data_IF_050824907032
#
_entry.id   IF_050824907032
#
_cell.length_a   1.000
_cell.length_b   1.000
_cell.length_c   1.000
_cell.angle_alpha   90.00
_cell.angle_beta   90.00
_cell.angle_gamma   90.00
#
_symmetry.space_group_name_H-M   'P 1'
#
loop_
_entity.id
_entity.type
_entity.pdbx_description
1 polymer ?
#
# COMPACT_ATOMS: atom_id res chain seq x y z
N UNK A 1 -9.62 19.52 -1.51
CA UNK A 1 -9.03 18.63 -1.58
C UNK A 1 -7.23 18.68 -1.44
N UNK A 2 -6.95 18.80 -0.43
CA UNK A 2 -4.97 19.50 -0.87
C UNK A 2 -4.57 18.14 0.35
N UNK A 3 -4.43 17.11 0.16
CA UNK A 3 -2.98 16.55 -0.21
C UNK A 3 -2.80 15.74 0.81
N UNK A 4 -2.34 14.42 0.63
CA UNK A 4 -1.46 13.46 1.73
C UNK A 4 0.00 13.99 2.06
N UNK A 5 0.10 14.81 2.17
CA UNK A 5 1.34 15.33 2.75
C UNK A 5 1.00 16.08 4.43
N UNK A 6 1.67 15.07 4.84
CA UNK A 6 2.66 15.39 6.53
C UNK A 6 3.37 16.49 6.43
N UNK A 7 2.68 17.63 6.97
CA UNK A 7 3.39 18.52 7.86
C UNK A 7 4.51 18.08 8.71
N UNK A 8 5.69 18.03 8.60
CA UNK A 8 6.35 17.93 9.87
C UNK A 8 7.54 18.99 10.02
N UNK A 9 8.24 18.70 11.03
CA UNK A 9 9.24 20.09 11.48
C UNK A 9 9.77 19.30 12.49
N UNK A 10 11.24 20.13 12.20
CA UNK A 10 12.27 19.80 13.43
C UNK A 10 11.97 19.58 14.67
N UNK A 11 11.62 18.13 15.56
CA UNK A 11 10.85 18.20 16.35
C UNK A 11 9.38 17.74 16.81
N UNK A 12 8.60 18.09 15.43
CA UNK A 12 7.48 17.72 15.58
C UNK A 12 7.10 16.61 13.96
N UNK A 13 6.33 15.16 14.03
CA UNK A 13 6.37 15.35 12.88
C UNK A 13 7.50 14.14 12.57
N UNK A 14 8.31 13.76 13.66
CA UNK A 14 9.68 13.41 12.86
C UNK A 14 9.16 11.71 12.55
N UNK A 15 8.25 11.29 13.18
CA UNK A 15 7.54 10.14 13.34
C UNK A 15 7.04 9.52 11.76
N UNK A 16 6.67 10.61 11.26
CA UNK A 16 6.01 10.38 10.38
C UNK A 16 6.98 10.01 8.97
N UNK A 17 8.23 10.42 9.35
CA UNK A 17 9.45 10.30 7.84
C UNK A 17 9.72 8.95 8.28
N UNK A 18 9.68 7.97 9.40
CA UNK A 18 9.95 6.84 9.60
C UNK A 18 9.37 5.48 9.06
N UNK A 19 7.70 6.43 8.97
CA UNK A 19 6.55 4.82 8.70
C UNK A 19 6.81 4.61 7.29
N UNK A 20 7.85 4.07 7.19
CA UNK A 20 7.38 3.11 5.88
C UNK A 20 6.45 2.01 5.88
N UNK A 21 5.55 2.19 5.40
CA UNK A 21 4.51 0.74 5.79
C UNK A 21 4.84 -0.15 6.10
N UNK A 22 4.84 -1.10 7.08
CA UNK A 22 5.28 -2.51 7.19
C UNK A 22 4.09 -3.26 5.90
N UNK A 23 4.70 -3.05 4.98
CA UNK A 23 4.02 -4.03 3.70
C UNK A 23 4.31 -5.10 4.68
N UNK A 24 2.81 -6.27 4.11
CA UNK A 24 2.75 -7.65 4.11
C UNK A 24 3.83 -8.31 3.24
N UNK A 25 4.71 -8.93 3.99
CA UNK A 25 5.73 -9.92 3.00
C UNK A 25 5.53 -11.43 3.18
N UNK A 26 4.94 -12.68 2.36
CA UNK A 26 5.26 -13.74 3.28
C UNK A 26 6.43 -14.62 3.30
N UNK A 27 6.58 -15.06 4.15
CA UNK A 27 7.86 -15.96 4.63
C UNK A 27 8.03 -17.52 3.79
N UNK A 28 8.48 -17.74 2.67
CA UNK A 28 8.69 -19.18 2.30
C UNK A 28 8.72 -20.31 3.84
N UNK A 29 7.51 -20.92 2.86
CA UNK A 29 6.91 -22.30 3.81
C UNK A 29 5.94 -21.97 4.45
N UNK A 30 5.59 -21.15 5.31
CA UNK A 30 4.47 -20.36 5.69
C UNK A 30 3.27 -19.97 5.12
N UNK A 31 2.23 -20.86 5.87
CA UNK A 31 0.81 -20.48 5.48
C UNK A 31 0.54 -19.36 6.73
N UNK A 32 -0.11 -18.07 6.19
CA UNK A 32 -0.96 -16.95 7.15
C UNK A 32 -2.34 -17.09 6.28
N UNK A 33 -2.95 -17.27 7.62
CA UNK A 33 -4.57 -16.68 7.40
C UNK A 33 -4.78 -15.55 7.22
N UNK A 34 -5.57 -14.85 6.51
CA UNK A 34 -5.59 -13.15 6.66
C UNK A 34 -7.35 -12.95 5.90
N UNK A 35 -7.94 -12.01 6.53
CA UNK A 35 -9.35 -11.26 6.09
C UNK A 35 -9.04 -10.31 4.95
N UNK A 36 -9.30 -9.66 4.51
CA UNK A 36 -9.36 -8.31 3.43
C UNK A 36 -9.96 -7.90 4.39
N UNK A 37 -10.06 -6.28 4.44
CA UNK A 37 -10.52 -5.56 5.52
C UNK A 37 -10.51 -4.23 4.72
N UNK A 38 -9.99 -3.94 4.22
CA UNK A 38 -10.41 -2.67 2.97
C UNK A 38 -11.83 -3.44 1.91
N UNK A 39 -12.99 -2.31 2.18
CA UNK A 39 -13.65 -2.86 0.92
C UNK A 39 -14.85 -0.91 0.70
N UNK A 40 -15.13 -1.62 -0.54
CA UNK A 40 -15.86 -0.67 -1.35
C UNK A 40 -17.50 -0.09 -0.75
N UNK A 41 -17.53 -0.50 0.18
CA UNK A 41 -18.43 0.62 1.15
C UNK A 41 -18.46 0.23 2.01
N UNK A 42 -19.21 0.35 3.21
CA UNK A 42 -18.98 0.84 4.53
C UNK A 42 -20.60 1.26 5.29
N UNK A 43 -20.90 0.65 6.36
CA UNK A 43 -21.86 1.28 7.06
C UNK A 43 -22.00 2.16 7.85
N UNK A 44 -22.44 3.82 8.52
CA UNK A 44 -22.13 4.57 9.16
C UNK A 44 -21.01 4.35 10.33
N UNK A 45 -21.35 2.97 10.77
CA UNK A 45 -20.76 2.46 12.24
C UNK A 45 -19.29 2.08 12.03
N UNK A 46 -18.82 1.80 10.33
CA UNK A 46 -18.33 1.26 9.47
C UNK A 46 -17.81 0.17 9.29
N UNK A 47 -18.72 -0.48 9.45
CA UNK A 47 -19.08 -2.11 9.37
C UNK A 47 -19.00 -2.12 7.71
N UNK A 48 -18.08 -3.08 7.46
CA UNK A 48 -18.32 -3.39 5.35
C UNK A 48 -20.18 -3.99 5.23
N UNK A 49 -20.78 -3.50 4.13
CA UNK A 49 -22.09 -3.27 3.84
C UNK A 49 -22.34 -4.83 3.18
N UNK A 50 -23.84 -5.11 3.43
CA UNK A 50 -23.79 -6.28 2.63
C UNK A 50 -23.61 -6.02 1.04
N UNK A 51 -23.06 -7.33 0.42
CA UNK A 51 -23.26 -7.15 -0.89
C UNK A 51 -21.65 -6.23 -1.10
N UNK A 52 -21.02 -5.71 -0.07
CA UNK A 52 -19.78 -5.21 -0.09
C UNK A 52 -18.57 -6.25 -0.76
N UNK A 53 -17.45 -5.86 -1.11
CA UNK A 53 -16.54 -6.60 -2.15
C UNK A 53 -14.94 -6.09 -1.57
N UNK A 54 -13.87 -6.82 -1.34
CA UNK A 54 -12.54 -6.55 -1.09
C UNK A 54 -12.36 -5.30 -2.26
N UNK A 55 -11.81 -4.29 -1.75
CA UNK A 55 -11.31 -2.84 -2.56
C UNK A 55 -10.02 -3.49 -2.58
N UNK A 56 -9.73 -3.13 -4.38
CA UNK A 56 -8.30 -2.85 -4.77
C UNK A 56 -8.30 -1.83 -5.48
N UNK A 57 -6.51 -1.31 -5.53
CA UNK A 57 -6.35 -0.27 -6.26
C UNK A 57 -5.05 -1.05 -7.15
N UNK A 58 -4.80 -0.38 -8.71
CA UNK A 58 -4.06 -0.65 -9.55
C UNK A 58 -3.47 -0.27 -10.17
N UNK A 59 -2.01 -0.25 -10.50
CA UNK A 59 -1.23 0.64 -11.09
C UNK A 59 -0.21 0.11 -12.06
N UNK A 60 0.02 0.48 -13.19
CA UNK A 60 1.36 0.21 -14.03
C UNK A 60 2.68 1.11 -13.41
N UNK A 61 3.47 0.59 -13.21
CA UNK A 61 4.70 1.42 -12.66
C UNK A 61 6.23 0.56 -12.91
N UNK A 62 7.27 1.26 -12.50
CA UNK A 62 8.46 0.83 -13.40
C UNK A 62 9.11 -0.29 -12.40
N UNK A 63 10.03 -0.81 -12.99
CA UNK A 63 11.02 -1.84 -11.25
C UNK A 63 11.46 -0.79 -10.73
N UNK A 64 11.97 -1.51 -9.06
CA UNK A 64 12.60 -0.07 -7.86
C UNK A 64 13.90 -0.14 -8.68
N UNK A 65 14.00 1.17 -8.74
CA UNK A 65 15.49 1.83 -9.04
C UNK A 65 16.05 2.69 -8.00
N UNK A 66 17.20 2.34 -6.85
CA UNK A 66 17.99 2.55 -5.80
C UNK A 66 17.61 4.35 -6.03
N UNK A 67 17.81 5.02 -6.86
CA UNK A 67 17.64 6.64 -6.72
C UNK A 67 16.21 7.10 -6.76
N UNK A 68 15.50 7.13 -7.44
CA UNK A 68 13.72 7.32 -7.67
C UNK A 68 12.92 6.42 -6.59
N UNK A 69 13.23 5.29 -6.41
CA UNK A 69 12.13 4.22 -5.83
C UNK A 69 11.30 3.49 -7.19
N UNK A 70 10.02 3.33 -6.97
CA UNK A 70 9.08 3.24 -8.23
C UNK A 70 8.17 3.83 -8.41
N UNK A 71 8.11 4.24 -9.80
CA UNK A 71 7.50 5.29 -10.11
C UNK A 71 6.33 5.36 -10.82
N UNK A 72 5.29 5.61 -10.96
CA UNK A 72 3.85 5.65 -11.35
C UNK A 72 4.00 5.69 -12.93
N UNK A 73 3.58 4.94 -13.95
CA UNK A 73 3.67 4.79 -15.00
C UNK A 73 2.41 5.67 -15.56
N UNK A 74 2.07 7.06 -15.92
CA UNK A 74 0.92 7.06 -16.40
C UNK A 74 1.11 7.58 -18.37
N UNK A 75 -0.07 7.34 -19.28
CA UNK A 75 0.20 7.84 -20.30
C UNK A 75 0.71 8.37 -21.19
N UNK A 76 0.55 9.89 -20.14
CA UNK A 76 1.84 10.94 -20.54
C UNK A 76 3.41 10.77 -19.97
N UNK A 77 3.85 10.09 -19.39
CA UNK A 77 4.96 10.06 -18.65
C UNK A 77 5.61 8.61 -19.06
N UNK A 78 4.54 7.48 -19.26
CA UNK A 78 5.22 6.16 -19.42
C UNK A 78 6.48 6.20 -20.74
N UNK A 79 6.21 5.91 -21.68
CA UNK A 79 7.37 5.82 -22.65
C UNK A 79 8.95 6.69 -22.20
N UNK A 80 8.90 8.00 -21.88
CA UNK A 80 10.31 9.08 -21.45
C UNK A 80 10.43 8.12 -20.35
N UNK A 81 9.65 7.77 -19.25
CA UNK A 81 10.27 7.22 -17.86
C UNK A 81 10.76 5.90 -18.37
N UNK A 82 10.32 4.90 -18.86
CA UNK A 82 11.02 4.04 -19.37
C UNK A 82 11.97 3.65 -20.09
N UNK A 83 12.55 4.68 -21.11
CA UNK A 83 13.26 5.22 -21.81
C UNK A 83 14.59 5.68 -21.03
N UNK A 84 14.70 6.83 -19.88
CA UNK A 84 15.33 7.25 -18.84
C UNK A 84 15.60 6.00 -17.98
N UNK A 85 15.22 5.29 -17.25
CA UNK A 85 15.54 4.00 -16.70
C UNK A 85 15.79 2.70 -17.21
N UNK A 86 15.44 2.38 -17.98
CA UNK A 86 15.96 1.36 -18.75
C UNK A 86 15.14 0.66 -18.50
N UNK A 87 14.44 0.37 -17.78
CA UNK A 87 13.15 -1.16 -17.12
C UNK A 87 11.90 -1.16 -18.07
N UNK A 88 11.15 -2.17 -17.91
CA UNK A 88 10.16 -2.41 -18.33
C UNK A 88 9.07 -2.15 -17.15
N UNK A 89 8.00 -2.02 -18.16
CA UNK A 89 6.58 -1.74 -16.86
C UNK A 89 6.28 -3.31 -16.13
N UNK A 90 5.88 -3.03 -15.22
CA UNK A 90 4.99 -3.84 -14.29
C UNK A 90 3.34 -3.20 -13.78
N UNK A 91 2.62 -4.40 -14.10
CA UNK A 91 1.48 -3.95 -13.11
C UNK A 91 1.61 -4.93 -11.74
N UNK A 92 0.74 -3.45 -10.95
CA UNK A 92 0.54 -4.26 -9.40
C UNK A 92 -0.83 -3.84 -9.01
N UNK A 93 -1.31 -4.40 -8.04
CA UNK A 93 -2.15 -4.65 -7.44
C UNK A 93 -2.29 -4.36 -6.13
N UNK A 94 -2.70 -3.83 -5.31
CA UNK A 94 -2.65 -3.06 -3.99
C UNK A 94 -4.02 -3.45 -3.38
N UNK A 95 -3.75 -3.83 -1.76
CA UNK A 95 -5.12 -4.26 -0.85
C UNK A 95 -5.11 -3.94 0.36
N UNK A 96 -5.30 -4.18 1.49
CA UNK A 96 -5.35 -4.25 2.94
C UNK A 96 -6.20 -5.51 3.76
N UNK A 97 -5.32 -6.53 4.08
CA UNK A 97 -5.52 -7.36 4.66
C UNK A 97 -5.10 -7.28 5.99
N UNK A 98 -5.44 -8.13 6.96
CA UNK A 98 -5.41 -8.43 8.66
C UNK A 98 -4.91 -9.81 8.51
N UNK A 99 -3.46 -9.97 8.65
CA UNK A 99 -2.90 -11.26 8.71
C UNK A 99 -3.64 -11.73 10.27
N UNK A 100 -3.86 -12.74 10.44
CA UNK A 100 -4.13 -13.11 12.10
C UNK A 100 -2.95 -14.06 12.97
N UNK A 101 -3.15 -14.23 14.08
CA UNK A 101 -2.37 -14.72 15.00
C UNK A 101 -2.34 -16.23 14.79
N UNK A 102 -1.04 -16.78 13.62
CA UNK A 102 -1.00 -18.04 13.34
C UNK A 102 0.22 -18.79 13.67
N UNK A 103 0.62 -20.13 13.71
CA UNK A 103 1.60 -20.89 13.21
C UNK A 103 2.24 -21.07 12.09
N UNK A 104 3.26 -21.89 11.94
CA UNK A 104 3.88 -22.00 10.41
C UNK A 104 3.23 -22.38 9.20
N UNK A 105 2.22 -23.20 9.97
CA UNK A 105 1.12 -24.35 8.75
C UNK A 105 -0.14 -23.62 8.64
N UNK A 106 -0.64 -22.11 9.39
CA UNK A 106 -1.78 -21.46 9.05
C UNK A 106 -2.72 -21.68 10.25
N UNK A 107 -2.30 -22.25 10.98
CA UNK A 107 -3.64 -22.88 12.39
C UNK A 107 -3.79 -21.76 13.26
N UNK A 108 -4.89 -21.54 13.56
CA UNK A 108 -4.68 -20.21 14.55
C UNK A 108 -4.68 -20.35 15.86
N UNK A 109 -3.55 -19.47 16.63
CA UNK A 109 -3.67 -19.22 18.09
C UNK A 109 -4.85 -18.58 18.57
N UNK A 110 -5.54 -20.04 18.85
CA UNK A 110 -6.95 -19.44 19.40
C UNK A 110 -6.95 -18.82 20.88
N UNK A 111 -5.54 -18.95 21.61
CA UNK A 111 -5.40 -18.09 22.90
C UNK A 111 -5.27 -16.54 23.01
N UNK A 112 -4.51 -15.92 21.54
CA UNK A 112 -4.01 -14.59 20.97
C UNK A 112 -5.46 -14.24 20.54
N UNK A 113 -5.94 -15.00 19.88
CA UNK A 113 -7.67 -14.32 19.08
C UNK A 113 -8.61 -14.16 20.09
N UNK A 114 -8.90 -15.11 20.86
CA UNK A 114 -9.88 -14.87 22.22
C UNK A 114 -9.03 -13.60 22.84
N UNK A 115 -7.72 -13.35 23.28
CA UNK A 115 -7.34 -12.47 23.49
C UNK A 115 -7.27 -10.52 23.18
N UNK A 116 -7.70 -11.12 21.94
CA UNK A 116 -8.08 -9.78 21.16
C UNK A 116 -6.63 -9.33 20.52
N UNK A 117 -5.35 -10.07 20.04
CA UNK A 117 -4.00 -10.00 20.52
C UNK A 117 -3.53 -10.77 18.89
N UNK A 118 -2.40 -10.44 18.70
CA UNK A 118 -1.44 -11.25 17.41
C UNK A 118 -2.04 -10.50 16.04
N UNK A 119 -3.24 -10.57 15.44
CA UNK A 119 -3.27 -9.55 14.51
C UNK A 119 -2.66 -8.18 14.28
N UNK A 120 -2.18 -8.65 12.50
CA UNK A 120 -1.48 -6.99 11.99
C UNK A 120 -2.50 -6.59 10.38
N UNK A 121 -2.70 -5.22 10.85
CA UNK A 121 -2.90 -4.80 9.50
C UNK A 121 -2.13 -4.38 8.54
N UNK A 122 -2.31 -4.74 7.22
CA UNK A 122 -0.81 -4.75 6.51
C UNK A 122 -1.12 -4.13 4.86
N UNK A 123 -1.03 -3.13 4.51
CA UNK A 123 -0.68 -3.27 2.98
C UNK A 123 -0.09 -4.57 2.34
N UNK A 124 -1.16 -4.57 1.27
CA UNK A 124 -0.22 -6.00 0.62
C UNK A 124 -0.27 -5.46 -1.19
N UNK A 125 1.11 -5.79 -1.43
CA UNK A 125 1.10 -5.59 -3.23
C UNK A 125 1.98 -6.32 -3.94
N UNK A 126 0.94 -6.57 -4.65
CA UNK A 126 1.21 -7.80 -5.66
C UNK A 126 0.95 -7.68 -6.68
N UNK A 127 1.18 -9.23 -7.79
CA UNK A 127 1.36 -8.80 -9.29
C UNK A 127 -0.38 -9.52 -9.73
N UNK A 128 -0.97 -9.07 -10.59
CA UNK A 128 -1.98 -9.56 -11.13
C UNK A 128 -2.35 -10.83 -11.43
N UNK A 129 -1.67 -11.93 -11.69
CA UNK A 129 -1.89 -13.36 -11.21
C UNK A 129 -2.44 -13.66 -10.19
N UNK A 130 -1.84 -13.58 -9.09
CA UNK A 130 -2.30 -13.17 -8.02
C UNK A 130 -3.64 -13.02 -7.37
N UNK A 131 -4.05 -11.21 -8.02
CA UNK A 131 -5.45 -11.06 -7.90
C UNK A 131 -6.43 -12.17 -9.09
N UNK A 132 -6.03 -12.89 -10.02
CA UNK A 132 -6.99 -13.70 -10.57
C UNK A 132 -7.36 -14.99 -9.67
N UNK A 133 -6.39 -15.22 -9.16
CA UNK A 133 -6.44 -16.45 -8.25
C UNK A 133 -7.54 -15.75 -7.51
N UNK A 134 -7.38 -15.02 -6.23
CA UNK A 134 -8.11 -14.64 -5.29
C UNK A 134 -9.69 -14.13 -5.76
N UNK A 135 -9.84 -13.83 -6.71
CA UNK A 135 -10.91 -13.40 -7.78
C UNK A 135 -11.86 -14.24 -7.93
N UNK A 136 -10.95 -15.72 -8.62
CA UNK A 136 -11.81 -16.83 -8.37
C UNK A 136 -12.30 -17.69 -7.22
N UNK A 137 -11.25 -17.35 -6.02
CA UNK A 137 -11.85 -18.17 -4.90
C UNK A 137 -13.08 -16.75 -4.14
N UNK A 138 -13.04 -15.73 -4.31
CA UNK A 138 -14.02 -14.53 -3.61
C UNK A 138 -15.31 -15.19 -4.75
N UNK A 139 -15.34 -15.74 -6.36
CA UNK A 139 -16.79 -16.23 -7.04
C UNK A 139 -17.19 -17.33 -5.90
N UNK A 140 -16.62 -18.49 -5.20
CA UNK A 140 -17.38 -19.25 -4.44
C UNK A 140 -17.42 -19.35 -2.77
N UNK A 141 -16.60 -18.16 -2.78
CA UNK A 141 -16.71 -18.00 -1.17
C UNK A 141 -15.85 -16.62 -0.91
N UNK A 142 -17.06 -16.22 -0.54
CA UNK A 142 -17.15 -14.48 -0.53
C UNK A 142 -16.15 -14.21 0.69
N UNK A 143 -15.14 -13.39 0.04
CA UNK A 143 -14.10 -12.48 1.13
C UNK A 143 -14.55 -11.47 1.89
N UNK A 144 -15.58 -11.05 2.00
CA UNK A 144 -16.13 -10.20 2.55
C UNK A 144 -16.43 -11.41 4.37
N UNK A 145 -17.24 -12.72 4.10
CA UNK A 145 -17.61 -13.82 4.89
C UNK A 145 -16.53 -14.80 5.23
N UNK A 146 -16.02 -14.68 4.68
CA UNK A 146 -14.34 -16.36 4.57
C UNK A 146 -13.16 -15.54 4.35
N UNK A 147 -12.27 -15.81 5.35
CA UNK A 147 -10.71 -15.76 5.22
C UNK A 147 -9.99 -16.32 4.03
N UNK A 148 -8.89 -15.97 3.45
CA UNK A 148 -8.13 -16.81 2.40
C UNK A 148 -6.58 -17.04 3.43
N UNK A 149 -6.56 -18.30 3.18
CA UNK A 149 -5.56 -19.24 3.50
C UNK A 149 -4.05 -19.19 2.55
N UNK A 150 -3.11 -18.53 2.40
CA UNK A 150 -2.06 -17.86 1.67
C UNK A 150 -0.95 -18.82 2.17
N UNK A 151 -0.22 -19.42 1.34
CA UNK A 151 0.82 -19.90 2.00
C UNK A 151 2.29 -19.77 0.75
N UNK A 152 3.24 -19.56 0.93
CA UNK A 152 4.39 -18.90 0.48
C UNK A 152 5.35 -20.05 -0.25
N UNK A 153 5.12 -20.52 -1.18
CA UNK A 153 5.75 -21.94 -1.92
C UNK A 153 7.07 -21.70 -2.20
N UNK A 154 7.73 -20.72 -2.58
CA UNK A 154 8.84 -19.52 -3.33
C UNK A 154 9.05 -18.27 -2.84
N UNK A 155 9.56 -18.39 -1.85
CA UNK A 155 10.24 -16.81 -1.31
C UNK A 155 10.87 -16.21 -2.35
N UNK A 156 11.96 -17.12 -3.30
CA UNK A 156 12.71 -15.99 -4.06
C UNK A 156 11.68 -15.21 -5.03
N UNK A 157 10.35 -15.76 -5.89
CA UNK A 157 9.69 -15.20 -6.22
C UNK A 157 8.49 -14.71 -6.15
N UNK A 158 8.04 -14.77 -4.49
CA UNK A 158 7.03 -14.75 -3.73
C UNK A 158 6.00 -15.81 -4.29
N UNK A 159 6.60 -16.75 -4.90
CA UNK A 159 4.90 -17.39 -5.71
C UNK A 159 4.21 -17.79 -3.83
N UNK A 160 2.77 -17.18 -4.21
CA UNK A 160 1.75 -17.94 -3.26
C UNK A 160 0.49 -18.84 -3.96
N UNK A 161 0.38 -19.72 -3.20
CA UNK A 161 -1.06 -20.49 -3.16
C UNK A 161 -2.22 -20.15 -2.13
N UNK A 162 -3.05 -19.93 -2.90
CA UNK A 162 -4.55 -19.40 -2.20
C UNK A 162 -5.45 -20.36 -1.83
N UNK A 163 -6.11 -20.75 -0.82
CA UNK A 163 -7.10 -21.96 -0.47
C UNK A 163 -8.11 -20.52 0.24
N UNK A 164 -9.55 -20.69 0.49
CA UNK A 164 -10.54 -20.74 1.31
C UNK A 164 -10.28 -21.45 1.96
N UNK A 165 -10.21 -20.18 3.22
CA UNK A 165 -10.09 -20.51 4.53
C UNK A 165 -11.53 -20.11 5.32
N UNK A 166 -12.23 -20.89 6.30
CA UNK A 166 -13.36 -20.88 7.29
C UNK A 166 -14.06 -19.78 7.22
N UNK A 167 -15.13 -19.68 7.54
CA UNK A 167 -15.58 -18.25 8.10
C UNK A 167 -14.46 -16.93 8.06
N UNK A 168 -14.91 -15.93 8.24
CA UNK A 168 -13.96 -14.33 8.58
C UNK A 168 -13.99 -14.52 9.90
N UNK A 169 -12.99 -14.32 10.41
CA UNK A 169 -12.84 -13.72 11.91
C UNK A 169 -12.52 -12.47 12.50
N UNK A 170 -12.60 -11.56 11.19
CA UNK A 170 -13.41 -10.22 11.22
C UNK A 170 -14.22 -10.10 11.52
N UNK A 171 -14.93 -11.04 10.60
CA UNK A 171 -16.85 -11.13 11.27
C UNK A 171 -16.93 -11.37 12.55
N UNK A 172 -16.33 -11.83 12.46
CA UNK A 172 -16.60 -12.79 14.46
C UNK A 172 -16.23 -11.65 15.02
N UNK A 173 -15.67 -11.00 15.12
CA UNK A 173 -15.12 -9.97 16.15
C UNK A 173 -16.27 -9.05 15.92
N UNK A 174 -16.73 -8.94 14.65
CA UNK A 174 -17.68 -7.73 14.22
C UNK A 174 -18.44 -7.36 15.14
N UNK A 175 -19.43 -9.28 15.00
CA UNK A 175 -20.65 -9.84 15.22
C UNK A 175 -20.66 -10.34 16.52
N UNK A 176 -19.49 -10.29 17.45
CA UNK A 176 -19.18 -10.60 18.53
C UNK A 176 -20.15 -10.19 19.78
N UNK A 177 -20.98 -10.62 20.49
CA UNK A 177 -21.47 -10.45 21.83
C UNK A 177 -20.92 -9.62 23.00
N UNK A 178 -19.48 -10.22 22.87
CA UNK A 178 -18.44 -9.35 23.54
C UNK A 178 -18.28 -8.07 23.65
N UNK A 179 -18.50 -7.33 23.80
CA UNK A 179 -17.97 -5.49 23.89
C UNK A 179 -16.18 -5.38 23.31
N UNK A 180 -15.93 -6.23 24.25
CA UNK A 180 -14.28 -5.85 24.31
C UNK A 180 -13.92 -6.60 22.68
N UNK A 181 -14.23 -7.59 22.34
CA UNK A 181 -13.83 -8.42 21.33
C UNK A 181 -14.73 -7.24 19.95
N UNK A 182 -15.38 -7.09 20.37
CA UNK A 182 -16.48 -5.93 19.07
C UNK A 182 -15.70 -4.82 19.09
N UNK A 183 -14.94 -3.73 19.70
CA UNK A 183 -14.22 -2.97 19.67
C UNK A 183 -12.67 -3.47 18.66
N UNK A 184 -12.10 -4.84 19.21
CA UNK A 184 -10.91 -5.02 18.25
C UNK A 184 -11.59 -4.97 17.10
N UNK A 185 -12.58 -6.10 16.47
CA UNK A 185 -13.18 -5.59 15.40
C UNK A 185 -13.50 -3.92 14.54
N UNK A 186 -13.60 -3.43 15.13
CA UNK A 186 -14.03 -1.83 14.92
C UNK A 186 -12.40 -1.10 14.51
N UNK A 187 -11.47 -1.45 15.55
CA UNK A 187 -9.63 -0.92 15.72
C UNK A 187 -9.56 -1.66 14.40
N UNK A 188 -9.81 -2.72 14.18
CA UNK A 188 -9.31 -3.43 12.44
C UNK A 188 -9.49 -2.53 11.62
N UNK A 189 -10.72 -2.26 11.87
CA UNK A 189 -11.18 -1.43 10.09
C UNK A 189 -10.82 -0.17 10.05
N UNK A 190 -10.63 0.73 11.78
CA UNK A 190 -10.05 1.70 12.04
C UNK A 190 -8.76 1.51 11.21
N UNK A 191 -7.75 0.89 11.46
CA UNK A 191 -6.75 0.58 11.19
C UNK A 191 -6.84 0.61 9.64
N UNK A 192 -7.52 -0.27 8.75
CA UNK A 192 -7.26 -0.45 7.69
C UNK A 192 -7.46 0.62 6.96
N UNK A 193 -8.84 1.32 7.11
CA UNK A 193 -8.42 3.13 7.07
C UNK A 193 -7.25 3.58 6.68
N UNK A 194 -6.92 3.78 7.95
CA UNK A 194 -5.63 4.83 7.96
C UNK A 194 -4.21 3.90 6.79
N UNK A 195 -4.32 2.67 7.42
CA UNK A 195 -3.20 1.41 6.09
C UNK A 195 -4.03 2.40 4.51
N UNK A 196 -4.88 2.29 4.16
CA UNK A 196 -5.81 2.59 2.94
C UNK A 196 -5.34 3.53 2.19
N UNK A 197 -5.41 4.92 3.15
CA UNK A 197 -5.19 6.10 2.57
C UNK A 197 -3.62 6.61 2.05
N UNK A 198 -2.88 5.50 2.57
CA UNK A 198 -1.40 5.51 2.15
C UNK A 198 -1.00 4.36 1.24
N UNK A 199 -2.36 3.70 0.93
CA UNK A 199 -1.86 2.54 -0.58
C UNK A 199 -1.56 2.87 -1.89
N UNK A 200 -1.54 4.47 -1.96
CA UNK A 200 -1.67 4.39 -3.30
C UNK A 200 -0.27 4.31 -3.72
N UNK A 201 0.60 5.71 -2.72
CA UNK A 201 1.52 5.63 -2.27
C UNK A 201 2.81 3.91 -1.94
N UNK A 202 2.25 3.67 -1.48
CA UNK A 202 3.20 2.16 -1.37
C UNK A 202 2.47 1.73 -2.71
N UNK A 203 1.74 1.81 -3.68
CA UNK A 203 1.95 1.52 -4.83
C UNK A 203 3.16 2.16 -5.51
N UNK A 204 2.95 3.45 -5.87
CA UNK A 204 3.84 4.07 -7.01
C UNK A 204 4.28 5.55 -6.64
N UNK A 205 5.40 6.33 -6.70
CA UNK A 205 5.08 7.87 -6.64
C UNK A 205 4.76 8.04 -7.59
N UNK A 206 4.28 9.31 -7.87
CA UNK A 206 4.25 10.65 -9.14
C UNK A 206 5.85 11.34 -8.90
N UNK A 207 6.00 11.23 -10.16
CA UNK A 207 7.03 11.67 -11.03
C UNK A 207 7.16 11.84 -12.30
N UNK A 208 7.29 13.58 -12.70
CA UNK A 208 8.01 13.56 -14.11
C UNK A 208 9.02 12.99 -14.72
N UNK A 209 9.36 12.96 -16.00
CA UNK A 209 10.26 12.65 -16.71
C UNK A 209 11.61 13.45 -15.88
N UNK A 210 11.22 14.71 -16.06
CA UNK A 210 11.99 15.72 -15.42
C UNK A 210 12.58 15.54 -13.79
N UNK A 211 11.92 14.91 -13.35
CA UNK A 211 12.26 14.97 -11.96
C UNK A 211 12.53 13.42 -11.64
N UNK A 212 12.72 12.70 -12.56
CA UNK A 212 13.36 11.19 -12.60
C UNK A 212 14.88 11.67 -13.54
N UNK A 213 14.97 12.60 -14.13
CA UNK A 213 16.39 12.87 -14.78
C UNK A 213 17.28 13.43 -14.19
N UNK A 214 16.64 14.45 -12.90
CA UNK A 214 17.81 15.04 -12.04
C UNK A 214 17.72 13.96 -11.11
N UNK A 215 17.18 13.09 -10.59
CA UNK A 215 17.07 11.95 -9.43
C UNK A 215 18.32 11.35 -9.63
N UNK A 216 18.69 11.14 -11.40
CA UNK A 216 19.02 9.79 -11.51
C UNK A 216 20.79 10.36 -11.97
N UNK A 217 20.84 12.00 -11.97
CA UNK A 217 21.86 12.87 -12.52
C UNK A 217 22.31 12.98 -14.10
N UNK A 218 20.93 12.42 -14.95
CA UNK A 218 21.08 13.20 -16.04
C UNK A 218 21.15 14.91 -16.13
N UNK A 219 21.76 15.10 -17.22
CA UNK A 219 21.06 16.77 -17.16
C UNK A 219 20.54 17.20 -17.79
N UNK A 220 19.53 17.94 -17.14
CA UNK A 220 17.89 18.30 -17.86
C UNK A 220 18.45 19.37 -18.46
N UNK A 221 18.05 19.26 -19.81
CA UNK A 221 18.24 19.99 -20.84
C UNK A 221 17.61 21.57 -20.28
N UNK A 222 18.00 22.66 -20.49
CA UNK A 222 17.35 23.81 -20.01
C UNK A 222 15.77 24.15 -20.81
N UNK A 223 14.51 23.92 -20.27
CA UNK A 223 13.76 24.13 -21.35
C UNK A 223 13.82 25.55 -21.54
N UNK A 224 13.59 25.34 -22.82
CA UNK A 224 13.81 26.20 -23.98
C UNK A 224 12.40 26.97 -23.89
N UNK A 225 12.11 27.65 -23.01
CA UNK A 225 11.19 28.96 -23.08
C UNK A 225 12.19 30.45 -22.89
N UNK A 226 12.28 31.02 -24.39
CA UNK A 226 12.50 32.02 -24.44
C UNK A 226 12.24 33.00 -23.69
N UNK A 227 12.46 33.79 -22.53
CA UNK A 227 12.21 34.68 -21.97
C UNK A 227 13.84 35.74 -21.45
N UNK A 228 13.67 36.57 -22.18
CA UNK A 228 15.31 37.51 -21.63
C UNK A 228 14.41 38.56 -20.53
N UNK A 229 14.99 38.36 -19.84
CA UNK A 229 15.72 39.38 -18.44
C UNK A 229 16.76 39.59 -18.17
N UNK A 230 17.66 39.98 -18.58
CA UNK A 230 18.63 40.61 -17.86
C UNK A 230 18.93 40.20 -16.25
N UNK A 231 20.41 39.19 -16.34
CA UNK A 231 21.57 39.46 -15.19
C UNK A 231 21.37 40.84 -14.83
N UNK A 232 21.31 41.88 -14.13
CA UNK A 232 21.25 43.02 -13.23
C UNK A 232 21.61 43.38 -11.67
N UNK A 233 22.84 42.88 -11.02
CA UNK A 233 23.18 43.58 -9.91
C UNK A 233 22.18 43.09 -8.42
N UNK A 234 22.65 41.92 -7.89
CA UNK A 234 22.25 41.74 -6.66
C UNK A 234 23.56 42.30 -5.99
N UNK A 235 24.51 42.42 -6.96
CA UNK A 235 26.21 42.96 -6.21
C UNK A 235 25.68 44.53 -5.62
N UNK A 236 24.84 45.29 -6.00
CA UNK A 236 24.46 46.20 -5.26
C UNK A 236 23.48 46.93 -4.48
N UNK A 237 23.52 45.84 -3.60
CA UNK A 237 22.59 45.65 -2.33
C UNK A 237 23.53 45.63 -1.11
N UNK A 238 24.51 45.37 -1.21
CA UNK A 238 25.00 44.68 0.38
C UNK A 238 25.74 46.28 0.41
N UNK A 239 25.87 47.14 -0.21
CA UNK A 239 26.54 49.12 0.14
C UNK A 239 25.75 49.60 0.98
N UNK A 240 24.50 49.33 1.35
CA UNK A 240 23.25 50.50 2.22
C UNK A 240 23.38 49.78 3.50
N UNK A 241 24.02 48.98 4.02
CA UNK A 241 23.66 48.05 5.54
C UNK A 241 25.54 48.71 6.22
N UNK A 242 26.53 49.28 5.64
CA UNK A 242 27.15 49.92 6.60
C UNK A 242 27.57 51.67 7.15
#
# INVERSE_FOLDING_TARGET
MTDGFIDFSFGSGDDALKKKSSRYKPETGVTDRASFVWFNDYTDEGMPTEGSQPKFAGCERTKYDSRVGVVLLTPDNRDEILRILRTDPQHRVASVICVWPTDKDGELDVSSFKAGKGWKVQPWVFDPGKYNQIKNVNKRFPLTGHDLSMTCTDGTFHKMTFTPEGESLLDKYLNAKNEDLQAVGRKIIAEARRVADGIYRDLARSMTPDEVREAIGEEVAPSGGGGSHTDANVDNLLDDVL
#
